data_IF_362194794307
#
_entry.id   IF_362194794307
#
_cell.length_a   1.000
_cell.length_b   1.000
_cell.length_c   1.000
_cell.angle_alpha   90.00
_cell.angle_beta   90.00
_cell.angle_gamma   90.00
#
_symmetry.space_group_name_H-M   'P 1'
#
loop_
_entity.id
_entity.type
_entity.pdbx_description
1 polymer ?
#
# COMPACT_ATOMS: atom_id res chain seq x y z
N UNK A 1 8.86 -15.48 4.40
CA UNK A 1 7.73 -14.43 3.98
C UNK A 1 8.00 -13.59 2.79
N UNK A 2 7.29 -12.67 2.15
CA UNK A 2 8.26 -11.33 1.44
C UNK A 2 7.88 -10.13 1.73
N UNK A 3 8.00 -9.24 1.71
CA UNK A 3 7.64 -7.76 2.09
C UNK A 3 8.66 -7.00 0.83
N UNK A 4 7.26 -6.01 -0.01
CA UNK A 4 7.69 -5.59 -0.90
C UNK A 4 7.34 -3.44 -0.83
N UNK A 5 7.60 -3.08 -1.38
CA UNK A 5 7.74 -1.58 -1.49
C UNK A 5 7.37 -1.06 -2.81
N UNK A 6 6.76 0.07 -3.33
CA UNK A 6 7.08 0.62 -4.74
C UNK A 6 6.57 -0.27 -5.44
N UNK A 7 6.11 -0.79 -5.34
CA UNK A 7 5.29 -2.02 -6.50
C UNK A 7 4.04 -1.99 -6.51
N UNK A 8 3.40 -1.69 -7.69
CA UNK A 8 1.48 -2.23 -8.24
C UNK A 8 1.45 -3.14 -7.83
N UNK A 9 -0.33 -3.33 -7.76
CA UNK A 9 -0.54 -4.63 -7.60
C UNK A 9 -0.38 -5.63 -8.41
N UNK A 10 0.03 -5.37 -9.57
CA UNK A 10 0.11 -6.34 -10.73
C UNK A 10 1.92 -6.87 -10.76
N UNK A 11 2.71 -5.55 -10.26
CA UNK A 11 3.58 -6.24 -10.13
C UNK A 11 4.10 -7.34 -8.88
N UNK A 12 3.43 -6.82 -8.11
CA UNK A 12 3.22 -7.46 -6.69
C UNK A 12 2.68 -9.22 -6.63
N UNK A 13 1.69 -9.55 -7.63
CA UNK A 13 1.33 -10.91 -8.47
C UNK A 13 2.22 -11.37 -9.24
N UNK A 14 2.90 -10.64 -10.17
CA UNK A 14 4.15 -11.03 -10.89
C UNK A 14 4.98 -11.87 -10.40
N UNK A 15 5.74 -10.86 -9.10
CA UNK A 15 6.89 -11.61 -8.43
C UNK A 15 6.11 -12.86 -7.33
N UNK A 16 5.11 -12.88 -6.83
CA UNK A 16 4.31 -13.88 -6.13
C UNK A 16 4.49 -15.31 -6.69
N UNK A 17 4.50 -15.07 -8.61
CA UNK A 17 4.44 -16.15 -9.48
C UNK A 17 5.99 -16.74 -9.84
N UNK A 18 6.33 -15.74 -9.74
CA UNK A 18 7.64 -15.74 -9.74
C UNK A 18 8.50 -16.61 -8.91
N UNK A 19 8.28 -16.29 -7.54
CA UNK A 19 8.85 -17.06 -6.23
C UNK A 19 8.01 -18.56 -6.43
N UNK A 20 6.67 -18.61 -6.33
CA UNK A 20 5.67 -19.43 -6.67
C UNK A 20 6.94 -20.89 -7.37
N UNK A 21 6.96 -20.33 -9.01
CA UNK A 21 7.93 -21.00 -9.77
C UNK A 21 8.95 -21.56 -8.90
N UNK A 22 9.98 -20.47 -8.40
CA UNK A 22 11.63 -20.45 -8.15
C UNK A 22 10.91 -21.66 -6.81
N UNK A 23 9.74 -22.05 -6.01
CA UNK A 23 9.92 -22.57 -4.70
C UNK A 23 9.55 -24.46 -5.47
N UNK A 24 9.00 -24.24 -6.12
CA UNK A 24 8.67 -25.24 -7.02
C UNK A 24 9.76 -26.26 -7.78
N UNK A 25 10.76 -25.14 -8.55
CA UNK A 25 11.82 -25.66 -8.89
C UNK A 25 12.87 -26.75 -8.23
N UNK A 26 13.01 -25.80 -7.28
CA UNK A 26 13.53 -26.13 -5.83
C UNK A 26 13.07 -27.59 -5.34
N UNK A 27 11.92 -27.53 -5.04
CA UNK A 27 11.19 -28.83 -4.59
C UNK A 27 11.30 -28.41 -2.93
N UNK A 28 11.08 -26.92 -2.65
CA UNK A 28 10.72 -26.56 -1.39
C UNK A 28 9.19 -26.59 -1.13
N UNK A 29 8.61 -27.01 -0.14
CA UNK A 29 7.55 -26.53 0.32
C UNK A 29 7.43 -25.86 1.68
N UNK A 30 6.71 -24.77 1.97
CA UNK A 30 6.59 -24.41 2.95
C UNK A 30 4.98 -23.61 3.24
N UNK A 31 4.66 -24.29 4.55
CA UNK A 31 3.09 -24.62 4.93
C UNK A 31 2.76 -23.31 4.99
N UNK A 32 3.95 -22.11 5.55
CA UNK A 32 3.35 -20.64 5.50
C UNK A 32 4.72 -19.34 5.11
N UNK A 33 3.90 -18.80 4.15
CA UNK A 33 4.67 -17.92 3.41
C UNK A 33 4.05 -16.42 3.73
N UNK A 34 4.30 -15.64 4.23
CA UNK A 34 3.73 -14.21 4.62
C UNK A 34 4.21 -13.35 3.20
N UNK A 35 3.05 -12.52 2.81
CA UNK A 35 3.16 -12.19 1.97
C UNK A 35 2.76 -10.39 2.18
N UNK A 36 3.55 -9.81 2.19
CA UNK A 36 3.43 -8.52 3.17
C UNK A 36 3.96 -7.18 1.68
N UNK A 37 3.15 -6.06 2.01
CA UNK A 37 4.02 -4.58 1.11
C UNK A 37 3.55 -3.48 2.28
N UNK A 38 4.98 -2.63 2.08
CA UNK A 38 4.69 -1.14 2.75
C UNK A 38 3.82 -0.25 1.47
N UNK A 39 2.97 0.34 2.35
CA UNK A 39 2.52 1.36 1.52
C UNK A 39 2.38 2.70 1.87
N UNK A 40 2.58 3.41 1.06
CA UNK A 40 2.57 4.72 1.36
C UNK A 40 1.08 5.52 0.86
N UNK A 41 0.32 5.91 2.21
CA UNK A 41 -0.72 6.49 2.14
C UNK A 41 -0.99 7.96 2.61
N UNK A 42 -2.05 8.56 1.63
CA UNK A 42 -2.96 9.04 2.22
C UNK A 42 -4.20 9.44 2.00
N UNK A 43 -4.45 9.88 3.31
CA UNK A 43 -5.95 10.04 3.36
C UNK A 43 -6.07 11.75 3.18
N UNK A 44 -7.32 11.97 2.59
CA UNK A 44 -7.22 13.71 2.23
C UNK A 44 -8.80 13.44 1.82
N UNK A 45 -9.38 14.68 1.75
CA UNK A 45 -10.78 14.99 0.96
C UNK A 45 -10.70 15.22 -0.37
N UNK A 46 -10.04 15.06 -1.38
CA UNK A 46 -9.65 14.14 -2.68
C UNK A 46 -8.39 13.68 -2.93
N UNK A 47 -8.40 13.25 -4.21
CA UNK A 47 -6.75 12.27 -4.99
C UNK A 47 -6.07 13.52 -4.93
N UNK A 48 -6.03 14.52 -5.63
CA UNK A 48 -5.57 15.89 -6.18
C UNK A 48 -4.62 16.86 -4.72
N UNK A 49 -5.40 16.59 -3.63
CA UNK A 49 -4.85 17.43 -2.54
C UNK A 49 -3.65 15.91 -1.69
N UNK A 50 -4.21 14.86 -1.47
CA UNK A 50 -3.51 13.78 -0.79
C UNK A 50 -2.19 13.55 -2.08
N UNK A 51 -2.24 13.53 -3.12
CA UNK A 51 -1.21 13.34 -4.33
C UNK A 51 0.03 14.71 -3.82
N UNK A 52 -0.50 16.17 -3.68
CA UNK A 52 0.36 17.12 -3.58
C UNK A 52 1.23 17.07 -2.27
N UNK A 53 0.62 16.89 -0.77
CA UNK A 53 0.80 16.39 0.39
C UNK A 53 1.87 15.26 0.31
N UNK A 54 1.57 14.33 -0.17
CA UNK A 54 2.40 13.11 -0.37
C UNK A 54 3.49 13.09 -1.33
N UNK A 55 3.25 13.86 -2.09
CA UNK A 55 4.59 14.33 -3.58
C UNK A 55 5.62 15.11 -2.51
N UNK A 56 5.14 16.12 -1.87
CA UNK A 56 6.22 16.79 -1.26
C UNK A 56 6.97 16.17 -0.21
N UNK A 57 6.30 15.49 0.69
CA UNK A 57 6.42 14.93 1.76
C UNK A 57 7.52 13.61 1.42
N UNK A 58 7.60 12.57 0.41
CA UNK A 58 8.33 11.94 -0.17
C UNK A 58 9.46 12.62 -0.70
N UNK A 59 9.37 13.32 -1.91
CA UNK A 59 10.07 14.11 -2.11
C UNK A 59 11.38 14.79 -1.73
N UNK A 60 11.28 15.59 0.04
CA UNK A 60 11.97 15.90 1.04
C UNK A 60 13.06 14.89 1.52
N UNK A 61 11.85 13.41 1.67
CA UNK A 61 12.13 12.23 2.36
C UNK A 61 13.08 11.71 1.67
N UNK A 62 13.27 11.68 0.58
CA UNK A 62 14.21 11.18 -0.88
C UNK A 62 15.14 11.53 -1.43
N UNK A 63 14.84 12.74 -1.21
CA UNK A 63 15.62 14.16 -1.96
C UNK A 63 15.73 13.58 -3.40
N UNK A 64 14.37 13.76 -3.86
CA UNK A 64 14.72 13.41 -5.53
C UNK A 64 12.58 14.09 -5.62
N UNK A 65 12.43 14.00 -6.79
CA UNK A 65 11.17 14.67 -7.39
C UNK A 65 10.29 13.13 -7.31
N UNK A 66 9.22 13.14 -6.66
CA UNK A 66 8.51 12.05 -5.96
C UNK A 66 7.27 11.88 -6.97
N UNK A 67 7.02 12.66 -7.50
CA UNK A 67 5.58 13.01 -7.97
C UNK A 67 4.86 11.66 -8.80
N UNK A 68 5.58 11.54 -9.90
CA UNK A 68 5.40 10.27 -10.84
C UNK A 68 5.17 8.95 -10.02
N UNK A 69 6.15 9.02 -8.93
CA UNK A 69 6.12 7.50 -7.96
C UNK A 69 5.21 7.53 -7.21
N UNK A 70 4.55 8.70 -6.64
CA UNK A 70 3.51 8.56 -5.60
C UNK A 70 2.40 8.62 -6.95
N UNK A 71 2.28 9.03 -8.13
CA UNK A 71 1.10 8.61 -8.59
C UNK A 71 0.67 7.17 -9.14
N UNK A 72 1.92 6.56 -8.98
CA UNK A 72 1.66 5.16 -9.37
C UNK A 72 1.78 4.36 -8.55
N UNK A 73 2.50 4.48 -7.00
CA UNK A 73 2.75 3.61 -5.94
C UNK A 73 2.12 3.71 -4.97
N UNK A 74 1.36 5.03 -4.74
CA UNK A 74 0.92 5.48 -3.17
C UNK A 74 -0.80 5.16 -3.48
N UNK A 75 -1.28 5.06 -2.49
CA UNK A 75 -2.69 4.92 -1.74
C UNK A 75 -3.04 6.21 -1.62
N UNK A 76 -3.81 7.36 -2.40
CA UNK A 76 -4.04 8.34 -2.23
C UNK A 76 -5.43 9.12 -2.54
N UNK A 77 -5.70 9.71 -1.62
CA UNK A 77 -7.37 10.62 -1.78
C UNK A 77 -8.28 10.10 -0.53
N UNK A 78 -9.92 9.94 -1.24
CA UNK A 78 -10.58 9.51 -0.17
C UNK A 78 -10.59 8.02 0.39
N UNK A 79 -11.65 7.69 1.14
CA UNK A 79 -11.30 6.80 2.16
C UNK A 79 -11.83 5.54 1.20
N UNK A 80 -12.43 5.78 -0.04
CA UNK A 80 -13.27 5.03 -1.20
C UNK A 80 -12.19 5.06 -1.74
N UNK A 81 -11.40 6.05 -2.46
CA UNK A 81 -10.00 5.46 -3.06
C UNK A 81 -8.80 4.66 -2.66
N UNK A 82 -8.53 5.00 -1.53
CA UNK A 82 -7.36 4.03 -0.66
C UNK A 82 -8.66 2.81 0.00
N UNK A 83 -9.66 2.51 -0.09
CA UNK A 83 -10.04 0.93 -0.36
C UNK A 83 -9.83 0.11 -1.26
N UNK A 84 -10.32 0.92 -2.30
CA UNK A 84 -10.32 0.49 -3.08
C UNK A 84 -8.52 -0.09 -3.86
N UNK A 85 -7.63 0.40 -3.30
CA UNK A 85 -6.25 0.32 -3.62
C UNK A 85 -5.43 -0.78 -3.39
N UNK A 86 -6.44 -0.95 -1.42
CA UNK A 86 -6.21 -2.00 -0.84
C UNK A 86 -6.68 -3.11 -1.34
N UNK A 87 -7.64 -3.17 -1.82
CA UNK A 87 -8.56 -4.35 -2.31
C UNK A 87 -7.35 -4.93 -3.60
N UNK A 88 -7.23 -4.00 -4.61
CA UNK A 88 -6.49 -4.33 -5.60
C UNK A 88 -5.00 -5.42 -5.10
N UNK A 89 -4.32 -5.00 -4.17
CA UNK A 89 -3.33 -5.02 -3.31
C UNK A 89 -3.59 -6.80 -2.99
N UNK A 90 -4.75 -6.88 -1.77
CA UNK A 90 -5.52 -7.89 -1.39
C UNK A 90 -5.65 -9.08 -2.87
N UNK A 91 -5.99 -8.41 -3.69
CA UNK A 91 -6.76 -9.65 -4.93
C UNK A 91 -5.05 -10.38 -5.53
N UNK A 92 -4.13 -9.38 -5.38
CA UNK A 92 -2.83 -9.92 -5.72
C UNK A 92 -2.41 -10.87 -4.70
N UNK A 93 -2.35 -10.79 -4.10
CA UNK A 93 -2.12 -11.82 -2.64
C UNK A 93 -1.54 -11.38 -1.88
N UNK A 94 -1.78 -10.24 -1.53
CA UNK A 94 -1.15 -9.50 0.24
C UNK A 94 -1.95 -9.48 1.14
N UNK A 95 -1.19 -10.00 2.35
CA UNK A 95 -2.07 -10.64 3.60
C UNK A 95 -1.90 -9.69 4.19
N UNK A 96 -0.51 -8.95 4.09
CA UNK A 96 -0.09 -8.23 5.66
C UNK A 96 0.05 -6.60 4.97
N UNK A 97 -0.69 -5.75 5.39
CA UNK A 97 -0.10 -3.91 4.71
C UNK A 97 0.30 -3.40 5.87
N UNK A 98 1.85 -2.70 5.84
CA UNK A 98 2.59 -1.56 6.96
C UNK A 98 2.09 -0.70 5.96
N UNK A 99 1.38 0.06 6.81
CA UNK A 99 0.91 1.33 6.09
C UNK A 99 1.98 2.57 6.54
N UNK A 100 2.27 3.32 5.67
CA UNK A 100 3.38 4.65 5.89
C UNK A 100 2.29 5.58 5.61
N UNK A 101 1.81 6.79 7.11
CA UNK A 101 0.84 7.54 6.99
C UNK A 101 1.65 8.59 6.46
N UNK A 102 1.62 8.96 4.68
CA UNK A 102 2.72 10.39 4.50
C UNK A 102 1.94 11.37 4.90
N UNK A 103 2.77 12.82 5.31
CA UNK A 103 2.26 13.99 5.76
C UNK A 103 3.18 14.57 6.71
N UNK A 104 2.93 15.73 7.03
CA UNK A 104 3.42 16.29 8.29
C UNK A 104 3.45 15.22 9.59
N UNK A 105 4.25 15.68 10.47
CA UNK A 105 4.71 14.75 11.61
C UNK A 105 3.28 14.83 12.43
N UNK A 106 3.56 15.99 12.44
CA UNK A 106 2.25 16.04 13.37
C UNK A 106 0.96 16.23 13.01
N UNK A 107 0.08 15.73 12.30
CA UNK A 107 -1.15 14.91 11.86
C UNK A 107 -0.91 13.48 11.97
N UNK A 108 -0.19 12.81 12.17
CA UNK A 108 0.41 11.52 12.27
C UNK A 108 -1.02 10.74 12.96
N UNK A 109 -1.15 10.84 14.40
CA UNK A 109 -2.41 10.65 15.27
C UNK A 109 -3.43 10.45 14.56
N UNK A 110 -3.90 11.68 14.29
CA UNK A 110 -5.26 12.26 13.40
C UNK A 110 -5.71 11.57 12.45
N UNK A 111 -4.36 11.02 11.41
CA UNK A 111 -4.35 10.06 10.42
C UNK A 111 -4.30 9.00 10.47
N UNK A 112 -4.15 8.41 11.75
CA UNK A 112 -4.57 7.19 11.90
C UNK A 112 -5.44 7.13 12.94
N UNK A 113 -6.46 8.00 13.61
CA UNK A 113 -7.34 7.70 13.92
C UNK A 113 -8.44 7.87 12.70
N UNK A 114 -8.32 9.04 11.62
CA UNK A 114 -9.08 9.02 10.62
C UNK A 114 -9.12 7.59 9.83
N UNK A 115 -8.48 7.02 9.66
CA UNK A 115 -7.98 5.74 8.48
C UNK A 115 -8.71 4.93 9.33
N UNK A 116 -8.47 4.80 10.37
CA UNK A 116 -9.14 3.45 11.20
C UNK A 116 -10.74 3.97 11.20
N UNK A 117 -11.26 5.07 11.41
CA UNK A 117 -12.82 5.30 11.39
C UNK A 117 -12.95 5.02 9.91
N UNK A 118 -12.84 5.70 9.02
CA UNK A 118 -13.12 5.82 7.48
C UNK A 118 -12.65 4.79 6.72
N UNK A 119 -11.94 4.00 6.77
CA UNK A 119 -11.34 3.37 5.70
C UNK A 119 -10.97 2.09 6.08
N UNK A 120 -11.00 1.20 7.66
CA UNK A 120 -10.87 0.15 7.97
C UNK A 120 -12.48 -0.44 7.47
N UNK A 121 -13.67 0.06 7.88
CA UNK A 121 -14.89 -0.30 7.86
C UNK A 121 -15.33 -0.77 6.75
N UNK A 122 -14.43 -0.05 5.81
CA UNK A 122 -14.74 -0.38 4.38
C UNK A 122 -14.08 -1.68 3.65
N UNK A 123 -13.21 -1.80 4.83
CA UNK A 123 -12.38 -2.93 4.46
C UNK A 123 -12.79 -4.64 4.49
N UNK A 124 -13.54 -4.24 5.73
CA UNK A 124 -14.27 -5.22 6.95
C UNK A 124 -15.08 -6.23 5.81
N UNK A 125 -15.74 -5.66 4.31
CA UNK A 125 -16.88 -6.35 3.30
C UNK A 125 -15.75 -7.47 2.55
N UNK A 126 -14.31 -7.29 2.35
CA UNK A 126 -13.81 -7.86 2.00
C UNK A 126 -13.75 -9.42 2.20
N UNK A 127 -13.93 -9.48 3.57
CA UNK A 127 -13.68 -10.86 4.11
C UNK A 127 -14.99 -11.64 4.31
N UNK A 128 -16.18 -10.60 3.87
CA UNK A 128 -17.65 -11.38 3.64
C UNK A 128 -18.12 -12.82 2.65
#
# INVERSE_FOLDING_TARGET
>A
GWMSYVVTPSMYRAALDTIGAAYQKEGRTSPYFATAHLLYTRLDTDYETALGVASQSLSVRYNMDFRRAAERYCALGTAEQIAENLRAFYDAGVRYIILDLVGPYEERLDHMERFAQEVLPKLSQING
#
